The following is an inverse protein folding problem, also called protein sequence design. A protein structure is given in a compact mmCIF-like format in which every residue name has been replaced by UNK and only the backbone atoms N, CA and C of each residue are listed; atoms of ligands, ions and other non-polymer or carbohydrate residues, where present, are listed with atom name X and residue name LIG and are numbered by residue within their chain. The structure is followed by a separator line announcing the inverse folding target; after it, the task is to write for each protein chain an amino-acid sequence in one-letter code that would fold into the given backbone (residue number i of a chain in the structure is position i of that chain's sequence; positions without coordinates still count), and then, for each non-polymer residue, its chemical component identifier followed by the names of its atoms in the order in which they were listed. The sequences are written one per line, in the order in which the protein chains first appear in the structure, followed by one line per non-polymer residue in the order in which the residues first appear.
data_IF_139736697719
#
_entry.id   IF_139736697719
#
_cell.length_a   1.000
_cell.length_b   1.000
_cell.length_c   1.000
_cell.angle_alpha   90.00
_cell.angle_beta   90.00
_cell.angle_gamma   90.00
#
_symmetry.space_group_name_H-M   'P 1'
#
loop_
_entity.id
_entity.type
_entity.pdbx_description
1 polymer ?
#
# COMPACT_ATOMS: atom_id res chain seq x y z
N UNK A 1 12.75 19.33 9.87
CA UNK A 1 11.91 19.86 9.43
C UNK A 1 11.37 18.15 8.66
N UNK A 2 12.03 17.28 8.28
CA UNK A 2 10.65 15.95 7.76
C UNK A 2 10.05 15.41 8.84
N UNK A 3 10.45 15.70 10.24
CA UNK A 3 9.26 15.14 11.70
C UNK A 3 8.12 15.79 11.55
N UNK A 4 8.12 16.71 10.89
CA UNK A 4 6.27 17.50 10.72
C UNK A 4 5.39 17.10 10.11
N UNK A 5 5.63 16.58 9.04
CA UNK A 5 5.70 15.61 8.02
C UNK A 5 4.83 14.73 8.09
N UNK A 6 5.75 13.88 9.03
CA UNK A 6 5.46 12.27 9.23
C UNK A 6 4.51 12.22 10.50
N UNK A 7 4.58 13.34 11.71
CA UNK A 7 3.43 13.54 12.43
C UNK A 7 2.44 13.53 11.77
N UNK A 8 2.16 14.65 10.80
CA UNK A 8 1.14 15.36 10.09
C UNK A 8 0.59 13.70 9.37
N UNK A 9 1.28 13.04 8.50
CA UNK A 9 0.61 11.74 8.76
C UNK A 9 0.22 10.68 9.50
N UNK A 10 0.95 10.61 10.39
CA UNK A 10 0.82 10.03 11.76
C UNK A 10 -0.94 10.12 12.65
N UNK A 11 -1.42 11.75 12.62
CA UNK A 11 -2.49 11.85 12.94
C UNK A 11 -3.67 11.74 12.16
N UNK A 12 -3.25 11.79 10.33
CA UNK A 12 -4.10 11.53 9.71
C UNK A 12 -4.64 9.81 9.61
N UNK A 13 -3.87 8.99 9.82
CA UNK A 13 -3.59 7.21 9.92
C UNK A 13 -4.17 7.12 11.00
N UNK A 14 -3.95 7.63 12.21
CA UNK A 14 -4.94 7.48 13.37
C UNK A 14 -6.53 8.22 13.42
N UNK A 15 -6.79 9.17 12.65
CA UNK A 15 -7.86 9.82 12.38
C UNK A 15 -8.61 8.99 10.82
N UNK A 16 -8.21 8.02 10.27
CA UNK A 16 -8.40 6.87 9.14
C UNK A 16 -9.05 5.67 10.10
N UNK A 17 -8.03 5.27 10.87
CA UNK A 17 -7.82 3.95 11.80
C UNK A 17 -8.82 3.93 12.59
N UNK A 18 -9.60 5.54 13.39
CA UNK A 18 -10.96 5.36 14.36
C UNK A 18 -11.79 5.47 13.62
N UNK A 19 -11.81 6.41 12.14
CA UNK A 19 -13.28 6.11 11.51
C UNK A 19 -13.49 5.31 10.40
N UNK A 20 -12.69 4.01 10.40
CA UNK A 20 -12.70 3.22 9.19
C UNK A 20 -12.94 2.15 9.87
N UNK A 21 -12.54 1.59 11.13
CA UNK A 21 -11.58 0.16 11.41
C UNK A 21 -12.74 0.51 13.03
N UNK A 22 -13.03 1.19 13.78
CA UNK A 22 -13.11 1.26 15.14
C UNK A 22 -14.57 0.55 15.47
N UNK A 23 -14.69 -0.57 16.30
CA UNK A 23 -15.88 -1.07 16.39
C UNK A 23 -17.17 -0.26 16.13
N UNK A 24 -17.21 0.74 16.28
CA UNK A 24 -18.78 2.01 16.10
C UNK A 24 -18.65 2.11 14.45
N UNK A 25 -17.83 1.69 13.27
CA UNK A 25 -17.43 1.82 12.08
C UNK A 25 -18.90 0.85 11.82
N UNK A 26 -18.83 -0.22 12.05
CA UNK A 26 -19.82 -1.11 11.65
C UNK A 26 -21.34 -0.72 12.00
N UNK A 27 -21.36 -0.02 12.83
CA UNK A 27 -22.84 0.98 12.98
C UNK A 27 -22.93 1.52 11.81
N UNK A 28 -22.04 1.67 10.82
CA UNK A 28 -22.12 3.10 9.77
C UNK A 28 -22.72 2.61 8.39
N UNK A 29 -23.90 3.32 7.90
CA UNK A 29 -24.70 3.16 6.53
C UNK A 29 -23.33 2.78 5.60
N UNK A 30 -22.86 2.38 4.26
CA UNK A 30 -21.93 1.95 3.22
C UNK A 30 -21.44 3.57 2.84
N UNK A 31 -22.85 4.37 2.23
CA UNK A 31 -22.55 5.75 2.02
C UNK A 31 -22.25 6.48 3.09
N UNK A 32 -22.16 6.64 3.95
CA UNK A 32 -21.02 7.49 5.03
C UNK A 32 -19.88 6.67 5.16
N UNK A 33 -19.37 5.39 5.10
CA UNK A 33 -18.40 5.11 4.69
C UNK A 33 -17.38 5.81 3.71
N UNK A 34 -18.05 5.72 2.41
CA UNK A 34 -17.41 6.11 1.36
C UNK A 34 -17.45 7.39 1.37
N UNK A 35 -18.23 8.15 1.86
CA UNK A 35 -18.29 10.11 2.21
C UNK A 35 -16.68 10.44 3.08
N UNK A 36 -16.67 9.48 4.48
CA UNK A 36 -15.31 9.52 5.37
C UNK A 36 -13.91 8.85 4.68
N UNK A 37 -14.41 8.18 3.71
CA UNK A 37 -13.07 7.84 2.73
C UNK A 37 -12.59 8.56 2.04
N UNK A 38 -13.58 9.26 1.18
CA UNK A 38 -13.39 10.44 0.51
C UNK A 38 -12.75 11.63 1.02
N UNK A 39 -13.29 12.20 2.11
CA UNK A 39 -12.69 13.24 2.80
C UNK A 39 -11.41 13.19 3.30
N UNK A 40 -11.23 11.79 4.00
CA UNK A 40 -9.44 11.34 4.46
C UNK A 40 -8.82 11.44 3.20
N UNK A 41 -9.15 11.08 1.67
CA UNK A 41 -8.39 10.59 0.67
C UNK A 41 -8.19 12.50 0.46
N UNK A 42 -8.76 13.05 0.53
CA UNK A 42 -9.02 14.68 0.14
C UNK A 42 -7.96 15.08 1.54
N UNK A 43 -7.62 15.05 2.35
CA UNK A 43 -7.16 15.34 2.97
C UNK A 43 -5.56 14.78 3.05
N UNK A 44 -5.22 13.78 2.60
CA UNK A 44 -3.86 12.98 2.30
C UNK A 44 -3.07 13.79 0.66
N UNK A 45 -4.39 13.83 -0.31
CA UNK A 45 -3.94 14.55 -1.37
C UNK A 45 -3.25 16.27 -0.95
N UNK A 46 -4.38 17.22 -0.10
CA UNK A 46 -3.92 17.96 0.08
C UNK A 46 -2.80 18.21 1.18
N UNK A 47 -2.54 17.58 1.77
CA UNK A 47 -0.79 16.95 2.62
C UNK A 47 0.01 16.98 1.33
N UNK A 48 -0.21 16.04 0.25
CA UNK A 48 1.05 16.35 -0.24
C UNK A 48 1.25 17.46 -1.30
N UNK A 49 -0.26 18.19 -1.47
CA UNK A 49 0.17 19.16 -2.04
C UNK A 49 0.95 20.35 -1.47
N UNK A 50 1.14 20.33 -0.24
CA UNK A 50 1.85 21.37 0.91
C UNK A 50 3.46 20.62 0.85
N UNK A 51 3.51 19.92 -0.09
CA UNK A 51 5.15 19.15 0.58
C UNK A 51 5.99 19.37 -0.41
N UNK A 52 7.15 20.20 -0.14
CA UNK A 52 8.09 20.72 -0.83
C UNK A 52 8.88 20.11 -1.84
N UNK A 53 8.93 20.34 -3.19
CA UNK A 53 9.25 19.59 -4.00
C UNK A 53 10.97 18.98 -3.72
N UNK A 54 11.65 19.76 -3.03
CA UNK A 54 12.39 18.95 -2.35
C UNK A 54 12.64 17.72 -1.63
N UNK A 55 11.17 17.37 -1.41
CA UNK A 55 10.86 16.47 -0.42
C UNK A 55 9.75 15.46 -1.71
N UNK A 56 9.69 15.45 -2.55
CA UNK A 56 8.44 14.92 -3.52
C UNK A 56 9.08 13.62 -3.61
N UNK A 57 8.42 12.32 -4.37
CA UNK A 57 9.02 10.82 -4.09
C UNK A 57 9.31 10.14 -5.23
N UNK A 58 9.87 10.91 -6.15
CA UNK A 58 11.08 10.98 -7.23
C UNK A 58 12.22 9.66 -6.80
N UNK A 59 12.37 8.67 -7.97
CA UNK A 59 12.97 7.96 -7.30
C UNK A 59 15.26 9.01 -7.80
N UNK A 60 15.55 7.91 -6.80
CA UNK A 60 16.74 9.28 -6.61
C UNK A 60 18.41 8.33 -6.87
N UNK A 61 19.27 9.04 -7.39
CA UNK A 61 20.70 8.75 -7.22
C UNK A 61 21.19 8.39 -5.42
N UNK A 62 21.48 7.82 -5.41
CA UNK A 62 21.90 6.87 -3.89
C UNK A 62 22.56 7.53 -3.20
N UNK A 63 23.32 8.68 -3.83
CA UNK A 63 24.20 9.96 -3.35
C UNK A 63 23.36 10.86 -2.55
N UNK A 64 22.08 10.78 -2.86
CA UNK A 64 21.33 12.52 -2.50
C UNK A 64 20.93 12.50 -0.93
N UNK A 65 21.70 12.91 0.08
CA UNK A 65 20.93 12.88 1.28
C UNK A 65 19.71 12.81 1.66
N UNK A 66 19.49 13.19 0.72
CA UNK A 66 17.29 13.16 1.33
C UNK A 66 16.90 12.32 0.79
N UNK A 67 17.41 11.22 0.38
CA UNK A 67 16.82 10.34 -0.70
C UNK A 67 15.89 9.28 0.95
N UNK A 68 16.62 8.84 1.79
CA UNK A 68 16.55 8.17 2.57
C UNK A 68 14.94 8.78 3.19
N UNK A 69 14.78 10.24 3.60
CA UNK A 69 14.02 10.80 4.32
C UNK A 69 12.47 10.88 3.12
N UNK A 70 12.84 11.32 2.10
CA UNK A 70 12.05 10.90 0.72
C UNK A 70 10.79 9.57 0.60
N UNK A 71 11.62 8.61 0.65
CA UNK A 71 11.52 7.36 0.22
C UNK A 71 10.71 7.03 1.79
N UNK A 72 11.32 7.36 3.44
CA UNK A 72 10.58 6.90 4.29
C UNK A 72 9.18 7.90 4.14
N UNK A 73 9.50 8.81 3.97
CA UNK A 73 8.03 9.66 3.81
C UNK A 73 7.03 9.28 2.77
N UNK A 74 7.59 8.46 1.24
CA UNK A 74 6.73 8.40 0.70
C UNK A 74 6.60 7.23 1.09
N UNK A 75 6.53 6.04 1.74
CA UNK A 75 5.79 4.99 2.47
C UNK A 75 5.02 5.00 3.52
N UNK A 76 5.06 6.13 4.30
CA UNK A 76 4.39 6.48 5.13
C UNK A 76 2.94 7.36 4.40
N UNK A 77 3.46 8.31 3.11
CA UNK A 77 2.10 8.47 2.51
C UNK A 77 1.25 7.37 1.66
N UNK A 78 1.89 6.39 1.46
CA UNK A 78 1.37 5.21 0.61
C UNK A 78 0.74 4.52 1.81
N UNK A 79 1.20 4.43 2.99
CA UNK A 79 0.69 3.52 3.81
C UNK A 79 -0.49 4.22 4.31
N UNK A 80 -0.83 5.20 4.22
CA UNK A 80 -1.60 6.23 4.78
C UNK A 80 -2.90 6.04 3.77
N UNK A 81 -3.03 5.82 2.74
CA UNK A 81 -3.69 5.82 1.12
C UNK A 81 -4.61 4.67 1.39
N UNK A 82 -3.08 3.15 1.55
CA UNK A 82 -3.74 2.37 1.49
C UNK A 82 -4.99 1.79 2.91
N UNK A 83 -4.68 2.60 3.59
CA UNK A 83 -5.52 2.45 4.97
C UNK A 83 -6.68 3.26 4.48
N UNK A 84 -6.71 4.49 3.80
CA UNK A 84 -7.87 4.77 3.92
C UNK A 84 -8.55 4.42 2.83
N UNK A 85 -8.38 3.48 1.34
CA UNK A 85 -8.94 3.14 0.10
C UNK A 85 -9.19 2.01 0.30
N UNK A 86 -8.19 1.14 1.12
CA UNK A 86 -8.37 -0.40 1.13
C UNK A 86 -10.25 -1.01 1.68
N UNK A 87 -10.54 -0.42 2.36
CA UNK A 87 -12.17 -0.70 2.36
C UNK A 87 -13.30 -0.85 1.05
N UNK A 88 -12.61 0.19 0.29
CA UNK A 88 -13.57 -0.16 -0.90
C UNK A 88 -12.84 -1.04 -2.10
N UNK A 89 -11.68 -1.14 -1.86
CA UNK A 89 -11.19 -2.63 -2.17
C UNK A 89 -12.01 -4.27 -2.40
N UNK A 90 -11.38 -4.19 -0.33
CA UNK A 90 -12.10 -5.48 -0.19
C UNK A 90 -13.79 -4.79 -0.32
N UNK A 91 -14.83 -4.39 -0.29
CA UNK A 91 -15.95 -4.41 -0.90
C UNK A 91 -16.18 -5.11 -1.77
N UNK A 92 -15.46 -4.41 -3.23
CA UNK A 92 -15.50 -4.82 -4.44
C UNK A 92 -15.26 -6.16 -4.71
N UNK A 93 -14.34 -6.34 -3.74
CA UNK A 93 -13.45 -8.20 -3.92
C UNK A 93 -14.76 -9.34 -3.24
N UNK A 94 -15.04 -8.31 -2.24
CA UNK A 94 -15.71 -10.19 -1.60
C UNK A 94 -17.20 -9.00 -1.71
N UNK A 95 -17.86 -8.66 -2.61
CA UNK A 95 -19.45 -7.82 -3.13
C UNK A 95 -19.70 -9.48 -3.45
N UNK A 96 -20.88 -9.91 -3.29
CA UNK A 96 -21.86 -11.22 -4.08
C UNK A 96 -22.00 -10.45 -4.89
N UNK A 97 -22.59 -10.79 -6.01
CA UNK A 97 -22.94 -10.45 -7.29
C UNK A 97 -24.26 -9.98 -7.25
N UNK A 98 -25.11 -10.49 -6.19
CA UNK A 98 -26.88 -10.26 -6.15
C UNK A 98 -26.84 -8.68 -5.45
N UNK A 99 -26.01 -8.54 -4.26
CA UNK A 99 -26.18 -7.66 -3.57
C UNK A 99 -25.36 -6.19 -4.21
N UNK A 100 -26.12 -5.25 -5.26
CA UNK A 100 -25.92 -4.12 -5.71
C UNK A 100 -24.48 -4.05 -6.25
N UNK A 101 -24.51 -3.25 -7.31
CA UNK A 101 -23.39 -2.29 -8.29
C UNK A 101 -23.18 -1.44 -7.02
N UNK A 102 -21.41 -1.75 -7.27
CA UNK A 102 -20.87 -0.57 -6.24
C UNK A 102 -21.09 0.66 -6.85
N UNK A 103 -20.43 1.34 -6.04
CA UNK A 103 -20.82 2.91 -6.33
C UNK A 103 -19.47 3.40 -7.04
N UNK A 104 -19.54 4.17 -8.11
CA UNK A 104 -18.50 4.85 -8.63
C UNK A 104 -17.23 5.36 -7.70
N UNK A 105 -17.84 6.27 -6.77
CA UNK A 105 -16.29 6.28 -5.87
C UNK A 105 -15.83 5.35 -5.40
N UNK A 106 -16.80 4.10 -4.51
CA UNK A 106 -15.72 3.13 -4.33
C UNK A 106 -14.87 2.56 -5.36
N UNK A 107 -15.70 2.32 -6.42
CA UNK A 107 -14.60 1.60 -7.65
C UNK A 107 -13.57 2.38 -8.17
N UNK A 108 -13.84 3.86 -7.74
CA UNK A 108 -12.48 5.12 -8.22
C UNK A 108 -11.73 4.53 -7.16
N UNK A 109 -11.92 4.63 -5.83
CA UNK A 109 -11.18 4.52 -4.33
C UNK A 109 -10.54 3.25 -3.97
N UNK A 110 -11.31 1.76 -4.64
CA UNK A 110 -10.43 0.78 -4.90
C UNK A 110 -9.29 0.76 -5.98
N UNK A 111 -9.47 1.33 -7.16
CA UNK A 111 -8.64 1.41 -8.47
C UNK A 111 -7.14 2.24 -8.08
N UNK A 112 -7.30 3.48 -7.38
CA UNK A 112 -6.85 3.69 -6.77
C UNK A 112 -5.88 3.46 -5.26
N UNK A 113 -6.84 2.22 -4.54
CA UNK A 113 -5.94 1.34 -3.81
C UNK A 113 -4.59 0.61 -4.36
N UNK A 114 -5.02 0.15 -5.34
CA UNK A 114 -4.22 -0.87 -6.26
C UNK A 114 -3.46 0.46 -7.14
N UNK A 115 -3.30 1.33 -6.98
CA UNK A 115 -2.25 2.41 -8.32
C UNK A 115 -1.56 2.39 -6.81
N UNK A 116 -1.89 3.01 -5.56
CA UNK A 116 -1.33 3.54 -4.41
C UNK A 116 -0.22 2.47 -3.72
N UNK A 117 -0.79 0.74 -4.02
CA UNK A 117 -0.02 -0.29 -4.01
C UNK A 117 1.34 -0.24 -4.43
N UNK A 118 1.57 -0.05 -5.83
CA UNK A 118 2.41 -0.26 -7.04
C UNK A 118 3.42 0.89 -7.27
N UNK A 119 2.33 2.24 -6.57
CA UNK A 119 3.78 3.59 -6.48
C UNK A 119 4.61 2.60 -4.75
N UNK A 120 3.84 1.68 -3.84
CA UNK A 120 4.48 2.10 -2.80
C UNK A 120 5.69 0.91 -2.88
N UNK A 121 5.34 -0.11 -3.84
CA UNK A 121 6.81 -1.03 -4.09
C UNK A 121 7.70 -0.57 -5.28
N UNK A 122 7.17 0.38 -5.91
CA UNK A 122 8.30 1.56 -6.64
C UNK A 122 9.44 1.63 -6.02
N UNK A 123 8.68 2.42 -4.49
CA UNK A 123 10.23 3.14 -3.70
C UNK A 123 11.06 1.75 -3.44
N UNK A 124 10.65 0.75 -3.51
CA UNK A 124 12.10 -0.09 -3.36
C UNK A 124 12.95 -0.28 -4.79
N UNK A 125 14.18 -0.75 -4.70
CA UNK A 125 14.99 -0.73 -5.63
C UNK A 125 14.58 -1.68 -6.23
N UNK A 126 14.97 -2.19 -7.22
CA UNK A 126 14.94 -2.94 -8.44
C UNK A 126 15.75 -4.47 -7.69
N UNK A 127 17.22 -3.77 -7.64
CA UNK A 127 18.44 -5.07 -7.12
C UNK A 127 17.80 -4.81 -5.78
N UNK A 128 17.66 -6.18 -4.86
CA UNK A 128 17.42 -6.23 -3.77
C UNK A 128 18.92 -5.95 -2.50
N UNK A 129 19.12 -4.76 -1.79
CA UNK A 129 20.37 -3.96 -1.41
C UNK A 129 20.47 -3.94 -0.07
N UNK A 130 20.70 -4.99 0.78
CA UNK A 130 20.95 -5.18 2.18
C UNK A 130 21.22 -3.36 2.83
N UNK A 131 22.40 -2.89 2.29
CA UNK A 131 22.68 -1.86 3.01
C UNK A 131 21.45 -1.04 3.03
N UNK A 132 20.74 -0.68 1.04
CA UNK A 132 19.76 0.45 1.31
C UNK A 132 18.53 0.07 2.52
N UNK A 133 18.66 -1.16 2.66
CA UNK A 133 17.72 -2.13 3.93
C UNK A 133 17.94 -1.43 5.28
N UNK A 134 19.22 -1.28 5.60
CA UNK A 134 20.03 -0.65 6.95
C UNK A 134 20.10 0.66 6.69
N UNK A 135 20.39 1.04 5.76
CA UNK A 135 20.17 2.85 5.63
C UNK A 135 18.62 3.05 6.00
N UNK A 136 17.94 2.56 6.15
CA UNK A 136 16.57 3.25 6.04
C UNK A 136 16.60 3.19 7.52
N UNK A 137 15.82 4.46 7.77
CA UNK A 137 15.65 5.00 9.38
C UNK A 137 14.76 3.66 10.33
N UNK A 138 13.63 3.70 9.33
CA UNK A 138 12.82 2.22 9.88
C UNK A 138 12.58 0.91 9.44
N UNK A 139 13.65 0.33 9.34
CA UNK A 139 13.98 -1.10 8.38
C UNK A 139 12.76 -1.77 8.69
N UNK A 140 12.57 -2.10 9.97
CA UNK A 140 11.52 -3.01 10.54
C UNK A 140 10.15 -2.90 10.14
N UNK A 141 9.98 -1.51 10.06
CA UNK A 141 8.58 -1.19 9.02
C UNK A 141 7.89 -1.52 7.53
N UNK A 142 9.49 -1.90 6.74
CA UNK A 142 9.51 -1.81 5.59
C UNK A 142 8.79 -3.34 4.85
N UNK A 143 8.84 -4.42 6.23
CA UNK A 143 8.11 -5.69 5.94
C UNK A 143 6.52 -5.29 6.17
N UNK A 144 6.12 -4.47 6.98
CA UNK A 144 4.71 -3.91 7.31
C UNK A 144 4.29 -3.47 5.76
N UNK A 145 5.09 -2.45 5.30
CA UNK A 145 4.79 -1.95 3.76
C UNK A 145 4.95 -2.64 2.87
N UNK A 146 5.71 -3.51 2.71
CA UNK A 146 6.15 -4.91 1.34
C UNK A 146 4.76 -5.45 1.58
N UNK A 147 4.09 -6.05 2.67
CA UNK A 147 3.19 -6.93 3.36
C UNK A 147 1.73 -6.10 2.46
N UNK A 148 1.74 -5.09 3.19
CA UNK A 148 0.26 -4.19 2.90
C UNK A 148 0.09 -4.02 1.41
N UNK A 149 1.28 -3.72 0.68
CA UNK A 149 1.00 -3.62 -0.87
C UNK A 149 1.18 -4.57 -1.00
N UNK A 150 1.55 -5.75 -1.09
CA UNK A 150 1.65 -7.20 -1.60
C UNK A 150 0.26 -7.79 -1.74
N UNK A 151 -0.30 -7.64 -0.65
CA UNK A 151 -1.65 -8.09 -0.08
C UNK A 151 -3.07 -7.08 -1.29
N UNK A 152 -2.65 -6.08 -1.51
CA UNK A 152 -3.65 -5.36 -2.33
C UNK A 152 -3.62 -5.95 -3.97
N UNK A 153 -2.29 -5.86 -4.18
CA UNK A 153 -2.11 -6.65 -5.16
C UNK A 153 -2.74 -8.14 -5.42
N UNK A 154 -2.27 -8.94 -4.38
CA UNK A 154 -3.02 -10.23 -4.50
C UNK A 154 -4.20 -10.02 -4.86
N UNK A 155 -5.34 -9.29 -4.00
CA UNK A 155 -6.62 -9.00 -3.65
C UNK A 155 -6.96 -8.86 -5.72
N UNK A 156 -6.24 -8.26 -5.83
CA UNK A 156 -6.74 -7.38 -7.27
C UNK A 156 -6.54 -8.59 -8.22
N UNK A 157 -5.39 -9.63 -8.04
CA UNK A 157 -4.78 -10.53 -8.80
C UNK A 157 -5.98 -11.48 -9.26
N UNK A 158 -6.08 -11.76 -8.15
CA UNK A 158 -7.39 -13.20 -7.81
C UNK A 158 -9.14 -12.90 -7.93
N UNK A 159 -9.09 -11.58 -7.11
CA UNK A 159 -11.00 -11.26 -7.40
C UNK A 159 -10.82 -9.94 -8.65
N UNK A 160 -10.11 -9.29 -9.52
CA UNK A 160 -10.67 -8.68 -10.54
C UNK A 160 -9.82 -8.99 -11.92
N UNK A 161 -8.78 -9.74 -12.14
CA UNK A 161 -7.65 -9.58 -13.01
C UNK A 161 -8.07 -11.35 -13.52
N UNK A 162 -8.32 -11.21 -15.10
CA UNK A 162 -8.21 -11.93 -16.05
C UNK A 162 -7.72 -12.56 -15.78
N UNK A 163 -7.22 -14.49 -15.90
CA UNK A 163 -6.05 -14.86 -16.40
C UNK A 163 -5.93 -14.15 -17.22
N UNK A 164 -4.12 -14.45 -18.03
CA UNK A 164 -3.36 -14.06 -18.97
C UNK A 164 -3.40 -12.67 -19.64
N UNK A 165 -3.88 -11.54 -18.69
CA UNK A 165 -4.06 -10.57 -19.34
C UNK A 165 -2.87 -10.20 -18.84
N UNK A 166 -2.30 -8.78 -20.01
CA UNK A 166 -1.01 -7.85 -19.30
C UNK A 166 -1.56 -7.03 -18.00
N UNK A 167 -2.28 -6.67 -17.34
CA UNK A 167 -2.57 -6.38 -16.09
C UNK A 167 -2.42 -7.17 -15.10
N UNK A 168 -2.50 -8.60 -15.91
CA UNK A 168 -2.67 -10.01 -14.11
C UNK A 168 -0.96 -10.14 -14.61
N UNK A 169 -0.32 -10.21 -16.00
CA UNK A 169 1.20 -10.14 -15.99
C UNK A 169 1.98 -9.08 -14.84
N UNK A 170 2.07 -7.78 -15.70
CA UNK A 170 2.37 -6.88 -14.12
C UNK A 170 2.23 -7.29 -12.83
N UNK A 171 1.16 -7.63 -12.78
CA UNK A 171 0.61 -7.18 -10.80
C UNK A 171 1.65 -8.73 -10.33
N UNK A 172 1.74 -9.62 -11.45
CA UNK A 172 2.65 -10.72 -10.96
C UNK A 172 4.61 -10.43 -11.01
N UNK A 173 4.72 -9.43 -11.95
CA UNK A 173 5.95 -8.89 -11.81
C UNK A 173 5.83 -8.14 -10.71
N UNK A 174 5.39 -7.12 -10.24
CA UNK A 174 5.28 -6.35 -9.08
C UNK A 174 5.08 -7.33 -7.55
N UNK A 175 4.60 -8.19 -7.47
CA UNK A 175 4.33 -9.28 -6.63
C UNK A 175 5.64 -10.14 -6.66
N UNK A 176 6.23 -10.33 -7.85
CA UNK A 176 7.38 -10.95 -7.72
C UNK A 176 8.73 -10.15 -7.12
N UNK A 177 8.61 -8.62 -7.40
CA UNK A 177 9.73 -7.79 -6.74
C UNK A 177 9.27 -7.78 -5.33
N UNK A 178 8.33 -7.71 -4.82
CA UNK A 178 8.06 -7.85 -3.45
C UNK A 178 8.33 -9.02 -2.84
N UNK A 179 8.46 -10.24 -3.34
CA UNK A 179 8.79 -11.55 -2.69
C UNK A 179 10.08 -11.83 -2.77
N UNK A 180 10.87 -11.00 -3.86
CA UNK A 180 12.36 -11.13 -4.00
C UNK A 180 12.86 -10.39 -2.17
N UNK A 181 12.34 -9.25 -2.25
CA UNK A 181 13.09 -8.61 -1.04
C UNK A 181 12.29 -9.37 -0.07
N UNK A 182 11.04 -9.67 0.17
CA UNK A 182 10.50 -10.70 1.59
C UNK A 182 11.64 -12.22 1.59
N UNK A 183 12.56 -12.94 1.01
CA UNK A 183 12.93 -14.01 0.70
C UNK A 183 14.75 -13.49 1.57
N UNK A 184 14.57 -11.81 1.18
CA UNK A 184 16.18 -11.29 1.17
C UNK A 184 15.92 -11.30 2.79
N UNK A 185 15.10 -10.26 3.01
CA UNK A 185 14.49 -10.09 4.69
C UNK A 185 14.70 -11.19 5.63
N UNK A 186 14.23 -12.62 4.71
CA UNK A 186 13.94 -13.72 5.77
C UNK A 186 15.07 -14.39 6.41
N UNK A 187 16.98 -13.74 5.74
CA UNK A 187 18.07 -13.53 5.77
C UNK A 187 18.09 -13.95 7.47
N UNK A 188 17.69 -12.97 7.89
CA UNK A 188 17.62 -12.25 9.63
C UNK A 188 16.53 -11.82 9.61
N UNK A 189 15.41 -12.19 9.78
CA UNK A 189 13.83 -11.83 10.47
C UNK A 189 12.81 -13.07 9.97
N UNK A 190 12.38 -13.88 11.04
CA UNK A 190 11.48 -15.13 10.66
C UNK A 190 10.11 -14.37 10.15
N UNK A 191 10.02 -13.51 10.69
CA UNK A 191 8.56 -12.53 10.17
C UNK A 191 8.50 -12.65 8.77
N UNK A 192 9.42 -11.64 8.15
CA UNK A 192 9.66 -12.00 6.74
C UNK A 192 10.35 -13.53 6.25
N UNK A 193 10.27 -14.54 6.46
CA UNK A 193 10.59 -15.50 6.15
C UNK A 193 9.00 -16.30 6.22
N UNK A 194 8.22 -16.09 7.24
CA UNK A 194 6.73 -16.52 7.58
C UNK A 194 5.85 -15.63 5.94
N UNK A 195 6.22 -14.60 6.16
CA UNK A 195 5.75 -13.79 4.78
C UNK A 195 5.69 -14.32 3.69
N UNK A 196 6.78 -14.34 3.53
CA UNK A 196 7.55 -15.38 1.96
C UNK A 196 6.99 -16.00 1.87
N UNK A 197 6.76 -17.28 2.79
CA UNK A 197 6.33 -18.51 2.35
C UNK A 197 4.32 -18.21 2.22
N UNK A 198 4.24 -17.79 2.92
CA UNK A 198 2.88 -17.34 3.06
C UNK A 198 2.46 -16.74 1.02
N UNK A 199 2.95 -15.45 1.01
CA UNK A 199 2.74 -15.11 -0.49
C UNK A 199 3.07 -16.17 -1.93
N UNK A 200 4.54 -17.07 -1.26
CA UNK A 200 4.67 -17.98 -2.75
C UNK A 200 3.84 -19.28 -2.31
N UNK A 201 3.27 -19.48 -1.39
CA UNK A 201 2.25 -20.53 -1.14
C UNK A 201 0.82 -20.08 -2.01
N UNK A 202 0.43 -18.41 -2.06
CA UNK A 202 -0.87 -18.22 -2.13
C UNK A 202 -0.57 -17.89 -3.91
N UNK A 203 0.72 -17.71 -4.26
CA UNK A 203 0.78 -17.29 -6.24
C UNK A 203 1.32 -18.89 -6.37
N UNK A 204 1.47 -20.10 -6.19
CA UNK A 204 1.46 -21.11 -6.72
C UNK A 204 0.48 -21.76 -6.76
N UNK A 205 -0.40 -21.20 -5.78
CA UNK A 205 -2.27 -21.79 -5.82
C UNK A 205 -3.46 -21.49 -7.00
N UNK A 206 -2.84 -20.22 -7.53
CA UNK A 206 -3.56 -19.64 -8.05
C UNK A 206 -3.04 -18.77 -9.05
N UNK A 207 -2.05 -19.10 -9.29
CA UNK A 207 -0.90 -18.44 -10.34
C UNK A 207 -1.67 -19.37 -11.74
N UNK A 208 -1.63 -18.70 -12.63
CA UNK A 208 -1.57 -19.31 -13.96
C UNK A 208 -1.06 -20.34 -14.16
#
# INVERSE_FOLDING_TARGET
MCFLYTVDLSFLVREAVEKLYSPGAGYRTWIEMERTITTLNSKADNWLSHLPSQLCFAPLDQDDPLARWRTGLGFHFYTTKLIITQPCLRRIAYQTPSVAVPSAVCNSMASLCVQVARQMLALLPDQVDTTWLYSMTQWWCILHYIMQSTSVLLIELFAHCRPRTREAAQLIDEIQKAMHWLREMSTKDQSAQRAWLICRDLLSRHGP
#
